data_IF_679049268862
#
_entry.id   IF_679049268862
#
_cell.length_a   1.000
_cell.length_b   1.000
_cell.length_c   1.000
_cell.angle_alpha   90.00
_cell.angle_beta   90.00
_cell.angle_gamma   90.00
#
_symmetry.space_group_name_H-M   'P 1'
#
loop_
_entity.id
_entity.type
_entity.pdbx_description
1 polymer ?
#
# COMPACT_ATOMS: atom_id res chain seq x y z
N UNK A 1 65.14 -22.87 21.87
CA UNK A 1 64.51 -21.53 22.53
C UNK A 1 64.11 -21.19 21.03
N UNK A 2 62.77 -20.77 21.60
CA UNK A 2 61.43 -20.85 20.16
C UNK A 2 61.82 -19.36 19.70
N UNK A 3 61.85 -18.61 18.43
CA UNK A 3 61.84 -17.16 17.80
C UNK A 3 60.79 -17.17 17.35
N UNK A 4 59.64 -16.36 18.17
CA UNK A 4 57.99 -16.31 17.84
C UNK A 4 58.06 -15.25 17.28
N UNK A 5 57.95 -16.14 15.55
CA UNK A 5 58.14 -14.31 14.62
C UNK A 5 57.05 -13.69 14.70
N UNK A 6 57.58 -12.14 15.20
CA UNK A 6 55.98 -11.16 15.19
C UNK A 6 55.92 -11.38 13.51
N UNK A 7 54.40 -11.08 13.24
CA UNK A 7 53.61 -11.27 12.54
C UNK A 7 53.21 -9.74 11.98
N UNK A 8 53.71 -9.03 11.35
CA UNK A 8 53.43 -7.90 11.43
C UNK A 8 52.17 -7.33 10.81
N UNK A 9 51.16 -7.16 11.47
CA UNK A 9 49.77 -6.76 11.23
C UNK A 9 49.74 -5.42 10.42
N UNK A 10 49.67 -5.51 8.97
CA UNK A 10 49.29 -4.66 7.69
C UNK A 10 48.51 -3.89 8.22
N UNK A 11 48.28 -2.27 8.78
CA UNK A 11 47.05 -1.83 9.24
C UNK A 11 46.57 -1.54 7.88
N UNK A 12 45.45 -1.09 7.98
CA UNK A 12 45.06 -0.31 6.30
C UNK A 12 45.57 0.94 6.55
N UNK A 13 45.24 1.86 4.99
CA UNK A 13 45.82 3.18 5.32
C UNK A 13 45.09 4.05 5.16
N UNK A 14 44.63 5.31 5.42
CA UNK A 14 44.10 6.46 5.82
C UNK A 14 43.66 6.64 3.98
N UNK A 15 44.74 6.78 3.26
CA UNK A 15 43.81 6.86 1.82
C UNK A 15 43.09 5.90 1.28
N UNK A 16 43.47 4.73 1.92
CA UNK A 16 42.19 3.35 1.14
C UNK A 16 40.86 3.69 1.70
N UNK A 17 40.82 4.22 3.08
CA UNK A 17 39.60 4.43 3.54
C UNK A 17 38.66 5.71 3.37
N UNK A 18 40.03 6.74 2.55
CA UNK A 18 39.50 7.96 2.16
C UNK A 18 38.60 7.92 0.76
N UNK A 19 39.19 6.89 -0.25
CA UNK A 19 39.57 6.49 -1.81
C UNK A 19 37.65 5.86 -1.38
N UNK A 20 37.24 4.62 -0.31
CA UNK A 20 36.62 3.89 -0.12
C UNK A 20 35.32 5.11 -0.02
N UNK A 21 35.01 6.18 0.71
CA UNK A 21 34.10 6.82 1.12
C UNK A 21 33.88 7.63 0.40
N UNK A 22 34.96 8.02 -0.44
CA UNK A 22 34.64 8.99 -1.81
C UNK A 22 33.52 8.14 -3.21
N UNK A 23 34.20 6.71 -2.95
CA UNK A 23 33.27 6.00 -4.75
C UNK A 23 31.96 5.74 -3.65
N UNK A 24 31.79 5.18 -2.42
CA UNK A 24 30.61 5.40 -1.99
C UNK A 24 29.63 6.76 -1.90
N UNK A 25 30.43 7.70 -1.75
CA UNK A 25 29.45 9.48 -1.75
C UNK A 25 29.03 9.44 -2.95
N UNK A 26 29.90 9.16 -4.20
CA UNK A 26 29.52 8.99 -5.47
C UNK A 26 27.99 8.58 -5.65
N UNK A 27 28.09 7.28 -5.47
CA UNK A 27 27.07 6.11 -5.43
C UNK A 27 25.58 6.44 -4.77
N UNK A 28 25.89 7.10 -3.70
CA UNK A 28 24.81 7.25 -2.52
C UNK A 28 24.14 8.53 -2.86
N UNK A 29 24.92 9.39 -3.76
CA UNK A 29 24.24 10.88 -4.47
C UNK A 29 23.41 10.43 -5.82
N UNK A 30 24.11 9.14 -6.41
CA UNK A 30 22.95 8.82 -7.75
C UNK A 30 21.85 8.24 -7.14
N UNK A 31 21.94 7.10 -6.18
CA UNK A 31 21.34 6.25 -5.69
C UNK A 31 20.26 6.51 -4.91
N UNK A 32 20.42 8.04 -3.98
CA UNK A 32 19.33 7.96 -3.14
C UNK A 32 18.13 8.63 -3.42
N UNK A 33 18.25 9.60 -4.74
CA UNK A 33 17.11 10.27 -5.45
C UNK A 33 15.72 8.83 -5.96
N UNK A 34 16.58 8.02 -6.81
CA UNK A 34 15.79 6.75 -7.81
C UNK A 34 15.75 5.98 -6.73
N UNK A 35 16.17 5.36 -5.01
CA UNK A 35 15.34 4.84 -4.39
C UNK A 35 14.10 5.48 -3.40
N UNK A 36 14.08 6.71 -3.25
CA UNK A 36 13.15 7.65 -2.71
C UNK A 36 11.76 7.12 -3.70
N UNK A 37 12.17 7.54 -5.28
CA UNK A 37 11.34 7.24 -6.48
C UNK A 37 10.12 6.17 -6.39
N UNK A 38 11.45 4.67 -6.69
CA UNK A 38 10.72 3.46 -6.37
C UNK A 38 10.04 3.23 -5.16
N UNK A 39 10.41 3.65 -3.85
CA UNK A 39 9.71 3.38 -2.71
C UNK A 39 8.29 4.15 -3.00
N UNK A 40 8.46 5.22 -3.71
CA UNK A 40 6.62 5.59 -4.08
C UNK A 40 6.06 5.58 -4.80
N UNK A 41 6.36 4.80 -6.13
CA UNK A 41 5.84 3.90 -7.04
C UNK A 41 5.42 2.49 -6.09
N UNK A 42 5.96 2.18 -5.76
CA UNK A 42 6.19 0.87 -4.98
C UNK A 42 4.81 1.03 -4.07
N UNK A 43 4.74 1.97 -3.32
CA UNK A 43 3.36 2.61 -2.23
C UNK A 43 1.96 2.74 -2.73
N UNK A 44 1.87 3.47 -4.32
CA UNK A 44 1.20 3.71 -4.98
C UNK A 44 0.45 2.37 -5.93
N UNK A 45 1.49 1.69 -6.74
CA UNK A 45 0.95 0.04 -6.61
C UNK A 45 0.67 -0.88 -5.56
N UNK A 46 0.79 -0.65 -4.19
CA UNK A 46 0.11 -1.27 -3.09
C UNK A 46 -1.53 -0.54 -2.90
N UNK A 47 -1.23 0.77 -2.78
CA UNK A 47 -2.62 1.34 -3.03
C UNK A 47 -3.45 1.13 -4.27
N UNK A 48 -2.87 0.88 -5.43
CA UNK A 48 -3.72 0.14 -6.50
C UNK A 48 -4.31 -1.01 -6.42
N UNK A 49 -3.10 -2.15 -5.69
CA UNK A 49 -3.92 -3.51 -5.16
C UNK A 49 -4.69 -3.34 -4.06
N UNK A 50 -4.57 -2.67 -3.24
CA UNK A 50 -6.24 -2.82 -2.45
C UNK A 50 -7.01 -1.92 -3.16
N UNK A 51 -7.32 -1.03 -3.84
CA UNK A 51 -8.05 -0.63 -4.38
C UNK A 51 -8.98 -1.39 -5.22
N UNK A 52 -8.31 -2.43 -5.99
CA UNK A 52 -8.71 -3.31 -6.76
C UNK A 52 -9.48 -4.53 -5.82
N UNK A 53 -8.80 -4.68 -5.36
CA UNK A 53 -9.62 -5.75 -4.02
C UNK A 53 -10.53 -5.65 -3.30
N UNK A 54 -10.50 -3.97 -3.03
CA UNK A 54 -12.25 -3.43 -2.52
C UNK A 54 -12.75 -3.59 -3.51
N UNK A 55 -12.73 -3.20 -4.58
CA UNK A 55 -13.51 -3.10 -5.95
C UNK A 55 -13.85 -4.45 -6.09
N UNK A 56 -13.37 -5.46 -6.53
CA UNK A 56 -13.41 -6.78 -6.67
C UNK A 56 -14.78 -7.77 -5.55
N UNK A 57 -14.47 -7.24 -4.12
CA UNK A 57 -15.32 -7.16 -3.12
C UNK A 57 -16.57 -6.84 -3.24
N UNK A 58 -16.32 -5.55 -3.36
CA UNK A 58 -18.04 -5.07 -3.75
C UNK A 58 -18.19 -5.64 -4.73
N UNK A 59 -18.12 -6.02 -6.30
CA UNK A 59 -18.44 -6.31 -7.07
C UNK A 59 -19.04 -7.58 -6.94
N UNK A 60 -18.00 -8.41 -6.30
CA UNK A 60 -18.65 -9.92 -5.87
C UNK A 60 -19.88 -9.81 -4.72
N UNK A 61 -19.82 -8.84 -3.51
CA UNK A 61 -20.85 -8.47 -3.06
C UNK A 61 -22.20 -8.55 -3.75
N UNK A 62 -22.46 -7.56 -4.83
CA UNK A 62 -23.32 -7.16 -5.54
C UNK A 62 -23.73 -8.67 -6.48
N UNK A 63 -22.59 -9.74 -6.97
CA UNK A 63 -23.02 -10.59 -7.40
C UNK A 63 -23.66 -12.00 -7.06
N UNK A 64 -23.19 -11.93 -5.57
CA UNK A 64 -23.88 -12.46 -4.75
C UNK A 64 -25.38 -12.54 -4.33
N UNK A 65 -25.61 -11.57 -4.88
CA UNK A 65 -26.91 -10.60 -4.00
C UNK A 65 -26.85 -10.36 -2.53
N UNK A 66 -25.34 -10.20 -2.24
CA UNK A 66 -25.45 -9.67 -0.39
C UNK A 66 -25.35 -7.95 -0.62
N UNK A 67 -26.01 -7.60 -0.55
CA UNK A 67 -26.20 -5.66 -0.21
C UNK A 67 -25.39 -5.90 0.59
N UNK A 68 -25.26 -4.14 0.87
CA UNK A 68 -24.44 -3.47 1.82
C UNK A 68 -24.58 -3.16 2.95
N UNK A 69 -24.61 -3.74 4.01
CA UNK A 69 -25.36 -3.31 5.46
C UNK A 69 -25.66 -1.14 5.35
N UNK A 70 -27.49 -1.20 5.93
CA UNK A 70 -27.85 -0.12 5.73
C UNK A 70 -27.25 0.96 6.35
N UNK A 71 -26.61 0.80 7.58
CA UNK A 71 -26.02 1.93 7.82
C UNK A 71 -24.75 1.96 8.37
N UNK A 72 -23.47 2.27 8.23
CA UNK A 72 -22.09 2.06 9.06
C UNK A 72 -22.26 3.44 9.65
N UNK A 73 -22.32 3.31 11.08
CA UNK A 73 -22.05 4.28 12.16
C UNK A 73 -20.67 3.96 12.62
N UNK A 74 -20.03 3.26 12.65
CA UNK A 74 -19.19 2.56 13.70
C UNK A 74 -17.98 1.52 12.61
N UNK A 75 -16.77 1.80 12.84
CA UNK A 75 -15.22 0.55 12.35
C UNK A 75 -15.67 -0.57 12.08
N UNK A 76 -16.95 -0.55 13.57
CA UNK A 76 -17.06 -2.15 13.82
C UNK A 76 -18.37 -2.71 12.89
N UNK A 77 -18.99 -2.13 11.65
CA UNK A 77 -20.17 -2.43 11.03
C UNK A 77 -19.82 -2.74 9.58
N UNK A 78 -18.55 -1.94 9.23
CA UNK A 78 -17.92 -1.95 8.07
C UNK A 78 -17.35 -3.64 7.68
N UNK A 79 -17.17 -4.09 6.55
CA UNK A 79 -16.47 -5.50 6.54
C UNK A 79 -15.43 -4.79 5.82
N UNK A 80 -14.34 -5.74 6.45
CA UNK A 80 -13.29 -5.67 5.52
C UNK A 80 -13.33 -6.67 4.66
N UNK A 81 -12.45 -5.68 3.74
CA UNK A 81 -11.83 -7.32 2.63
C UNK A 81 -11.19 -8.08 2.83
N UNK A 82 -10.14 -8.56 4.45
CA UNK A 82 -10.56 -10.10 4.47
C UNK A 82 -11.85 -10.60 4.94
N UNK A 83 -12.66 -10.40 5.59
CA UNK A 83 -13.81 -10.63 5.93
C UNK A 83 -14.52 -11.06 4.87
N UNK A 84 -14.24 -10.74 3.67
CA UNK A 84 -15.12 -10.98 2.20
C UNK A 84 -15.04 -12.49 1.69
N UNK A 85 -13.66 -12.56 1.95
CA UNK A 85 -12.60 -13.98 1.72
C UNK A 85 -13.25 -14.90 2.92
N UNK A 86 -14.08 -14.58 3.70
CA UNK A 86 -14.36 -15.34 4.63
C UNK A 86 -16.16 -15.05 4.88
N UNK A 87 -16.73 -15.53 3.59
CA UNK A 87 -18.09 -15.94 3.45
C UNK A 87 -19.37 -15.09 4.11
N UNK A 88 -19.37 -14.11 3.78
CA UNK A 88 -20.44 -12.80 5.14
C UNK A 88 -21.88 -13.38 4.44
N UNK A 89 -22.79 -13.27 5.32
CA UNK A 89 -23.73 -13.23 5.70
C UNK A 89 -25.25 -11.98 5.69
N UNK A 90 -25.42 -12.47 4.57
CA UNK A 90 -26.56 -10.97 3.88
C UNK A 90 -27.25 -10.52 4.87
N UNK A 91 -27.73 -9.14 5.77
CA UNK A 91 -29.15 -8.33 6.26
C UNK A 91 -29.32 -7.23 4.98
N UNK A 92 -30.85 -6.80 4.96
CA UNK A 92 -31.10 -6.63 3.82
C UNK A 92 -31.50 -4.63 3.80
N UNK A 93 -30.63 -4.23 2.44
CA UNK A 93 -30.45 -2.69 1.99
C UNK A 93 -31.56 -2.31 1.19
N UNK A 94 -32.56 -1.52 1.29
CA UNK A 94 -32.55 -1.07 0.13
C UNK A 94 -32.20 -0.33 -0.59
N UNK A 95 -32.63 -0.28 -1.75
CA UNK A 95 -31.59 0.23 -3.21
C UNK A 95 -31.10 1.36 -3.22
N UNK A 96 -29.06 1.63 -2.81
CA UNK A 96 -28.44 2.76 -2.95
C UNK A 96 -28.26 3.16 -4.19
N UNK A 97 -28.35 3.99 -4.32
CA UNK A 97 -28.07 5.01 -6.25
C UNK A 97 -26.46 4.55 -6.28
N UNK A 98 -25.93 3.54 -6.59
CA UNK A 98 -24.92 2.99 -7.12
C UNK A 98 -23.98 4.19 -7.04
N UNK A 99 -23.90 5.51 -7.75
CA UNK A 99 -22.86 6.58 -8.28
C UNK A 99 -22.57 7.56 -7.37
N UNK A 100 -23.43 7.16 -6.27
CA UNK A 100 -22.89 8.24 -5.34
C UNK A 100 -22.27 7.38 -3.71
N UNK A 101 -22.26 6.64 -3.92
CA UNK A 101 -21.73 5.60 -2.61
C UNK A 101 -20.67 5.66 -2.47
N UNK A 102 -19.80 5.87 -1.14
CA UNK A 102 -18.29 5.65 -0.87
C UNK A 102 -17.82 4.24 -0.25
N UNK A 103 -17.20 4.09 -1.06
CA UNK A 103 -16.47 2.27 -0.70
C UNK A 103 -16.88 2.31 1.05
N UNK A 104 -15.75 3.26 1.36
CA UNK A 104 -15.35 3.94 3.08
C UNK A 104 -16.82 3.65 3.78
N UNK A 105 -17.78 3.63 3.55
CA UNK A 105 -19.34 3.67 4.22
C UNK A 105 -19.26 2.06 4.77
N UNK A 106 -19.19 1.56 3.45
CA UNK A 106 -19.46 -0.35 3.89
C UNK A 106 -18.32 -1.03 3.65
N UNK A 107 -16.83 -0.86 3.45
CA UNK A 107 -15.86 -1.55 3.32
C UNK A 107 -14.42 -0.62 4.11
N UNK A 108 -13.65 -2.02 4.68
CA UNK A 108 -12.23 -1.40 5.06
C UNK A 108 -11.46 -1.88 4.71
N UNK A 109 -10.25 -1.08 4.01
CA UNK A 109 -8.68 -1.90 4.12
C UNK A 109 -8.40 -2.66 5.39
N UNK A 110 -8.04 -3.46 5.41
CA UNK A 110 -7.26 -3.58 6.39
C UNK A 110 -5.61 -3.92 6.59
N UNK A 111 -5.08 -3.15 5.61
CA UNK A 111 -3.79 -3.05 5.34
C UNK A 111 -3.65 -1.53 6.01
N UNK A 112 -2.27 -1.50 6.99
CA UNK A 112 -1.98 -0.38 7.33
C UNK A 112 -1.42 0.40 7.06
N UNK A 113 -0.44 -0.18 5.88
CA UNK A 113 0.08 0.72 4.77
C UNK A 113 -0.40 1.72 4.19
N UNK A 114 -1.17 1.74 3.56
CA UNK A 114 -2.43 2.19 2.79
C UNK A 114 -2.81 3.14 3.61
N UNK A 115 -1.86 4.34 4.36
CA UNK A 115 -2.27 5.86 4.66
C UNK A 115 -2.51 6.91 3.84
N UNK A 116 -2.86 6.57 1.90
CA UNK A 116 -3.25 7.56 1.60
C UNK A 116 -4.30 7.38 1.15
N UNK A 117 -5.09 5.98 1.33
CA UNK A 117 -6.45 6.50 0.33
C UNK A 117 -7.49 6.76 1.31
N UNK A 118 -7.95 7.54 0.28
CA UNK A 118 -8.80 8.43 0.83
C UNK A 118 -10.38 7.89 1.40
N UNK A 119 -10.78 7.71 1.77
CA UNK A 119 -12.16 6.68 2.21
C UNK A 119 -13.54 7.76 1.56
N UNK A 120 -13.70 8.56 1.41
CA UNK A 120 -14.97 9.10 0.77
C UNK A 120 -14.67 9.57 -0.44
N UNK A 121 -13.43 8.77 -1.39
CA UNK A 121 -13.38 8.20 -2.72
C UNK A 121 -14.90 7.77 -2.96
N UNK A 122 -15.45 7.77 -4.22
CA UNK A 122 -16.56 7.06 -4.70
C UNK A 122 -16.34 6.07 -5.83
N UNK A 123 -16.52 4.93 -5.65
CA UNK A 123 -16.73 3.84 -6.40
C UNK A 123 -16.50 3.80 -8.20
N UNK A 124 -16.86 5.20 -8.60
CA UNK A 124 -16.65 5.47 -10.31
C UNK A 124 -15.17 5.89 -9.92
N UNK A 125 -14.78 6.35 -9.18
CA UNK A 125 -13.60 7.12 -8.46
C UNK A 125 -11.98 5.83 -8.28
N UNK A 126 -12.44 4.53 -7.88
CA UNK A 126 -11.85 3.01 -7.57
C UNK A 126 -11.54 2.70 -8.78
N UNK A 127 -12.67 2.60 -9.80
CA UNK A 127 -12.69 1.98 -10.94
C UNK A 127 -11.74 2.30 -12.04
N UNK A 128 -12.02 3.95 -11.76
CA UNK A 128 -11.07 5.09 -12.86
C UNK A 128 -9.31 4.53 -12.33
N UNK A 129 -9.27 4.64 -10.86
CA UNK A 129 -8.06 4.88 -10.32
C UNK A 129 -7.27 3.13 -10.64
N UNK A 130 -8.15 2.22 -10.69
CA UNK A 130 -7.90 0.67 -10.83
C UNK A 130 -7.08 0.49 -12.04
N UNK A 131 -8.18 1.47 -12.72
CA UNK A 131 -7.82 0.52 -14.91
C UNK A 131 -6.83 2.23 -15.25
N UNK A 132 -6.57 3.15 -14.67
CA UNK A 132 -5.58 3.88 -15.47
C UNK A 132 -4.46 3.42 -14.37
N UNK A 133 -3.98 2.92 -13.35
CA UNK A 133 -3.40 2.30 -12.53
C UNK A 133 -2.62 3.51 -11.53
N UNK A 134 -3.49 5.03 -11.69
CA UNK A 134 -3.16 6.22 -11.25
C UNK A 134 -4.05 6.19 -9.88
N UNK A 135 -3.36 5.94 -8.87
CA UNK A 135 -4.38 6.34 -7.02
C UNK A 135 -4.94 7.94 -7.22
N UNK A 136 -4.39 8.95 -7.97
CA UNK A 136 -4.60 10.02 -7.75
C UNK A 136 -5.87 10.73 -7.30
N UNK A 137 -6.39 9.94 -7.79
CA UNK A 137 -8.39 10.26 -7.70
C UNK A 137 -8.95 9.11 -6.15
N UNK A 138 -7.83 8.55 -5.80
CA UNK A 138 -8.63 7.63 -4.29
C UNK A 138 -7.52 7.33 -3.49
N UNK A 139 -6.45 8.82 -3.48
CA UNK A 139 -5.59 9.19 -2.38
C UNK A 139 -6.27 10.51 -1.81
N UNK A 140 -5.66 10.74 -0.64
CA UNK A 140 -5.63 12.11 0.03
C UNK A 140 -4.83 12.70 -0.21
N UNK A 141 -4.84 13.93 -0.88
CA UNK A 141 -3.15 14.71 -0.38
C UNK A 141 -2.70 14.73 0.95
#
# INVERSE_FOLDING_TARGET
MNELAKKKKKGFTLIELIAVIAIIGILAAVLVPKVVGYMNDAKDSKVIAQARNVRVAYETMISKGAEFPTTPKNDETKVTVAMINAEYKATTPTAVNKNKVKWSDYMTVADEDCDKLNPNATMDKLKAATASGDPSSITTN
#
